data_IF_581184289794
#
_entry.id   IF_581184289794
#
_cell.length_a   1.000
_cell.length_b   1.000
_cell.length_c   1.000
_cell.angle_alpha   90.00
_cell.angle_beta   90.00
_cell.angle_gamma   90.00
#
_symmetry.space_group_name_H-M   'P 1'
#
loop_
_entity.id
_entity.type
_entity.pdbx_description
1 polymer ?
#
# COMPACT_ATOMS: atom_id res chain seq x y z
N UNK A 1 -5.69 -15.88 1.04
CA UNK A 1 -5.85 -14.44 1.57
C UNK A 1 -6.09 -13.25 2.37
N UNK A 2 -4.92 -12.27 2.39
CA UNK A 2 -4.93 -11.63 3.76
C UNK A 2 -4.88 -10.02 3.26
N UNK A 3 -5.85 -9.99 3.48
CA UNK A 3 -6.09 -7.77 3.35
C UNK A 3 -6.36 -7.04 4.15
N UNK A 4 -5.21 -5.39 4.10
CA UNK A 4 -4.96 -4.61 4.81
C UNK A 4 -5.11 -5.30 6.79
N UNK A 5 -4.19 -6.12 7.08
CA UNK A 5 -3.81 -6.83 7.65
C UNK A 5 -2.28 -6.77 8.27
N UNK A 6 -1.74 -6.79 7.44
CA UNK A 6 0.14 -6.59 7.23
C UNK A 6 1.14 -5.78 8.13
N UNK A 7 0.27 -4.63 7.78
CA UNK A 7 0.67 -3.66 9.05
C UNK A 7 0.08 -3.92 10.53
N UNK A 8 -0.66 -4.56 10.69
CA UNK A 8 -0.81 -4.90 12.21
C UNK A 8 -0.63 -6.23 12.71
N UNK A 9 0.68 -6.91 11.73
CA UNK A 9 1.15 -8.21 12.23
C UNK A 9 2.57 -7.66 12.61
N UNK A 10 3.32 -7.69 14.22
CA UNK A 10 4.58 -7.77 14.69
C UNK A 10 5.23 -8.15 14.03
N UNK A 11 5.67 -9.41 13.54
CA UNK A 11 6.44 -10.17 12.60
C UNK A 11 6.27 -10.43 11.38
N UNK A 12 6.03 -9.98 10.17
CA UNK A 12 5.36 -10.12 9.22
C UNK A 12 6.39 -10.85 8.05
N UNK A 13 7.44 -10.95 8.92
CA UNK A 13 8.32 -12.26 7.97
C UNK A 13 7.68 -13.47 8.37
N UNK A 14 7.58 -13.71 9.60
CA UNK A 14 7.11 -14.96 10.41
C UNK A 14 5.59 -15.30 9.98
N UNK A 15 4.87 -14.43 9.64
CA UNK A 15 3.62 -14.23 8.88
C UNK A 15 3.79 -15.14 7.38
N UNK A 16 4.57 -14.31 6.69
CA UNK A 16 4.61 -14.82 5.14
C UNK A 16 5.61 -16.19 5.26
N UNK A 17 6.02 -16.44 6.30
CA UNK A 17 6.99 -18.16 6.43
C UNK A 17 5.40 -18.87 6.33
N UNK A 18 4.87 -18.31 7.51
CA UNK A 18 2.95 -19.34 7.75
C UNK A 18 2.29 -19.09 6.76
N UNK A 19 2.22 -18.42 5.95
CA UNK A 19 1.73 -18.44 4.35
C UNK A 19 2.09 -19.52 3.55
N UNK A 20 3.44 -19.71 3.78
CA UNK A 20 3.91 -20.40 2.41
C UNK A 20 3.93 -21.60 3.47
N UNK A 21 4.18 -21.85 4.59
CA UNK A 21 4.06 -23.56 4.98
C UNK A 21 2.51 -24.28 4.81
N UNK A 22 1.42 -23.25 5.12
CA UNK A 22 0.07 -23.16 5.18
C UNK A 22 -0.80 -23.79 3.52
N UNK A 23 0.16 -23.35 2.60
CA UNK A 23 -0.28 -23.56 1.17
C UNK A 23 0.28 -24.65 0.41
N UNK A 24 -0.63 -25.42 -0.20
CA UNK A 24 -0.63 -26.98 -0.88
C UNK A 24 1.17 -26.13 -2.10
N UNK A 25 1.88 -27.08 -2.35
CA UNK A 25 2.77 -26.54 -3.81
C UNK A 25 1.11 -25.83 -4.93
N UNK A 26 2.22 -24.83 -5.62
CA UNK A 26 1.04 -24.31 -6.78
C UNK A 26 -0.01 -23.66 -6.21
N UNK A 27 -0.57 -23.04 -5.04
CA UNK A 27 -1.26 -22.23 -3.90
C UNK A 27 -1.01 -20.80 -3.78
N UNK A 28 -2.22 -19.91 -4.10
CA UNK A 28 -2.03 -18.85 -4.37
C UNK A 28 -2.18 -18.00 -3.43
N UNK A 29 -1.55 -16.83 -2.91
CA UNK A 29 -1.38 -15.83 -1.93
C UNK A 29 -1.65 -14.65 -2.86
N UNK A 30 -2.87 -14.29 -2.21
CA UNK A 30 -3.35 -13.02 -2.51
C UNK A 30 -3.20 -11.87 -1.26
N UNK A 31 -2.72 -10.75 -0.89
CA UNK A 31 -2.15 -10.18 -0.47
C UNK A 31 -2.41 -8.78 -0.51
N UNK A 32 -2.91 -8.08 0.16
CA UNK A 32 -3.18 -6.61 0.03
C UNK A 32 -2.18 -5.74 1.74
N UNK A 33 -1.40 -4.56 1.35
CA UNK A 33 -1.11 -3.60 2.06
C UNK A 33 -0.81 -2.45 2.09
N UNK A 34 -0.87 -0.99 2.88
CA UNK A 34 -0.39 -0.14 2.62
C UNK A 34 0.75 0.56 2.43
N UNK A 35 0.94 1.04 1.39
CA UNK A 35 2.73 1.78 1.40
C UNK A 35 2.94 2.75 2.13
N UNK A 36 1.61 3.44 2.74
CA UNK A 36 1.81 4.27 3.45
C UNK A 36 0.24 5.16 4.38
N UNK A 37 0.47 4.42 6.04
CA UNK A 37 -0.77 5.00 6.79
C UNK A 37 -0.45 5.45 7.93
N UNK A 38 -1.27 6.09 8.24
CA UNK A 38 -1.54 6.73 9.39
C UNK A 38 -1.73 5.34 10.37
N UNK A 39 -1.08 6.17 11.52
CA UNK A 39 -1.63 5.02 13.22
C UNK A 39 -3.10 5.19 13.34
N UNK A 40 -3.35 3.71 13.29
CA UNK A 40 -4.97 3.47 13.22
C UNK A 40 -4.68 2.05 14.24
N UNK A 41 -6.23 1.51 14.79
CA UNK A 41 -6.12 0.28 15.66
C UNK A 41 -5.03 0.19 16.71
N UNK A 42 -4.75 1.39 17.31
CA UNK A 42 -3.48 1.48 18.63
C UNK A 42 -3.68 0.12 19.39
N UNK A 43 -2.94 -0.55 20.46
CA UNK A 43 -1.76 -0.56 20.16
C UNK A 43 -1.09 -1.34 19.32
N UNK A 44 -2.00 -1.88 18.40
CA UNK A 44 -1.87 -2.88 17.09
C UNK A 44 -1.82 -2.36 15.48
N UNK A 45 -0.89 -1.36 15.57
CA UNK A 45 -0.11 -1.24 14.40
C UNK A 45 1.20 -0.60 14.28
N UNK A 46 2.07 -1.67 13.63
CA UNK A 46 3.43 -2.01 14.34
C UNK A 46 4.33 -1.27 13.04
N UNK A 47 3.31 -1.68 11.92
CA UNK A 47 4.35 -0.81 10.69
C UNK A 47 3.12 0.22 9.82
N UNK A 48 3.87 1.73 9.40
CA UNK A 48 3.18 2.45 8.46
C UNK A 48 3.22 2.28 7.37
N UNK A 49 3.48 0.90 6.96
CA UNK A 49 3.47 0.37 5.47
C UNK A 49 4.47 -0.11 4.49
N UNK A 50 4.42 -0.93 3.75
CA UNK A 50 5.35 -1.57 2.81
C UNK A 50 5.66 -1.15 1.12
N UNK A 51 6.80 -0.99 0.96
CA UNK A 51 6.90 -0.70 -0.50
C UNK A 51 7.06 -2.12 -1.27
N UNK A 52 7.07 -2.37 -2.78
CA UNK A 52 7.15 -3.21 -3.31
C UNK A 52 8.42 -4.15 -2.76
N UNK A 53 9.78 -3.44 -3.22
CA UNK A 53 10.70 -4.60 -3.00
C UNK A 53 11.28 -4.88 -1.50
N UNK A 54 9.76 -4.78 -1.09
CA UNK A 54 9.56 -5.61 0.25
C UNK A 54 9.56 -6.86 0.20
N UNK A 55 8.29 -6.88 -0.64
CA UNK A 55 7.26 -7.79 -0.73
C UNK A 55 8.12 -8.91 -2.01
N UNK A 56 8.84 -8.03 -3.42
CA UNK A 56 9.35 -8.67 -4.14
C UNK A 56 11.23 -9.68 -3.77
N UNK A 57 11.68 -9.01 -2.59
CA UNK A 57 12.58 -9.60 -1.74
C UNK A 57 12.53 -10.74 -0.75
N UNK A 58 10.99 -10.76 -0.12
CA UNK A 58 10.86 -11.80 0.89
C UNK A 58 10.39 -12.76 0.55
N UNK A 59 8.69 -12.97 -0.13
CA UNK A 59 8.14 -13.47 -1.33
C UNK A 59 9.31 -14.31 -1.96
N UNK A 60 10.07 -13.67 -3.14
CA UNK A 60 11.08 -15.05 -3.62
C UNK A 60 11.56 -15.54 -2.63
N UNK A 61 12.33 -14.85 -1.82
CA UNK A 61 12.90 -15.59 -0.58
C UNK A 61 12.70 -17.28 0.20
N UNK A 62 11.32 -16.35 0.18
CA UNK A 62 10.40 -17.66 1.14
C UNK A 62 10.64 -18.94 0.07
N UNK A 63 10.17 -18.49 -1.11
CA UNK A 63 9.47 -19.69 -2.18
C UNK A 63 8.39 -19.43 -2.74
N UNK A 64 8.40 -18.44 -2.90
CA UNK A 64 6.87 -17.79 -3.83
C UNK A 64 7.42 -17.25 -4.87
N UNK A 65 7.07 -17.28 -6.15
CA UNK A 65 6.68 -16.57 -7.59
C UNK A 65 5.67 -15.59 -7.19
N UNK A 66 6.08 -14.44 -7.52
CA UNK A 66 5.03 -12.58 -7.79
C UNK A 66 4.38 -13.06 -9.14
N UNK A 67 3.37 -13.12 -9.29
CA UNK A 67 2.49 -13.50 -10.52
C UNK A 67 1.86 -12.01 -10.93
N UNK A 68 1.84 -11.06 -9.97
CA UNK A 68 1.28 -9.59 -10.07
C UNK A 68 1.36 -8.79 -9.01
N UNK A 69 2.24 -7.81 -8.94
CA UNK A 69 2.63 -6.84 -8.35
C UNK A 69 1.90 -5.42 -8.43
N UNK A 70 0.50 -4.99 -8.33
CA UNK A 70 -0.15 -3.70 -8.40
C UNK A 70 -0.22 -3.08 -7.45
N UNK A 71 -0.16 -1.37 -7.74
CA UNK A 71 -0.65 -0.14 -6.76
C UNK A 71 -1.67 0.32 -6.67
N UNK A 72 -2.22 0.66 -5.75
CA UNK A 72 -3.59 1.36 -5.60
C UNK A 72 -3.02 2.77 -5.74
N UNK A 73 -3.91 3.40 -6.93
CA UNK A 73 -3.23 5.03 -7.10
C UNK A 73 -2.24 5.14 -7.56
N UNK A 74 -1.42 6.41 -7.40
CA UNK A 74 -0.40 6.84 -7.59
C UNK A 74 -0.09 7.81 -6.02
N UNK A 75 1.17 8.17 -6.69
CA UNK A 75 1.57 9.71 -5.59
C UNK A 75 0.69 10.90 -5.83
N UNK A 76 0.27 11.28 -6.72
CA UNK A 76 -0.06 12.38 -6.80
C UNK A 76 -1.73 12.27 -6.12
N UNK A 77 -2.26 11.45 -6.15
CA UNK A 77 -3.88 10.66 -5.39
C UNK A 77 -3.35 10.39 -3.72
N UNK A 78 -2.44 9.94 -3.76
CA UNK A 78 -1.66 10.11 -2.43
C UNK A 78 -1.81 11.20 -1.64
N UNK A 79 -1.12 12.33 -2.06
CA UNK A 79 -0.84 13.59 -1.66
C UNK A 79 -2.18 14.37 -1.36
N UNK A 80 -3.16 14.20 -2.27
CA UNK A 80 -4.60 14.70 -2.58
C UNK A 80 -5.44 14.35 -1.48
N UNK A 81 -5.02 13.12 -1.01
CA UNK A 81 -6.14 12.73 0.10
C UNK A 81 -5.44 12.98 1.26
N UNK A 82 -4.28 13.40 1.94
CA UNK A 82 -3.70 14.02 2.67
C UNK A 82 -3.96 14.93 2.82
N UNK A 83 -3.96 15.62 1.67
CA UNK A 83 -4.10 17.62 2.09
C UNK A 83 -5.76 17.46 2.24
N UNK A 84 -6.64 16.41 1.50
CA UNK A 84 -7.91 16.39 2.34
C UNK A 84 -8.09 16.18 3.60
N UNK A 85 -7.47 15.48 4.42
CA UNK A 85 -7.60 14.88 5.09
C UNK A 85 -6.98 15.81 5.93
N UNK A 86 -5.90 16.76 6.10
CA UNK A 86 -5.20 17.63 6.62
C UNK A 86 -6.82 18.96 7.28
N UNK A 87 -7.64 18.60 6.07
CA UNK A 87 -8.68 19.65 5.88
C UNK A 87 -10.08 19.23 7.18
N UNK A 88 -9.94 17.56 6.87
CA UNK A 88 -10.71 17.00 7.86
C UNK A 88 -10.72 16.92 9.60
N UNK A 89 -9.38 16.56 9.73
CA UNK A 89 -8.68 16.65 11.33
C UNK A 89 -8.45 18.58 12.02
N UNK A 90 -8.35 19.27 11.08
CA UNK A 90 -8.13 20.83 11.88
C UNK A 90 -9.53 21.04 11.96
N UNK A 91 -10.95 20.22 11.75
CA UNK A 91 -12.37 21.01 12.23
C UNK A 91 -12.84 21.59 10.82
N UNK A 92 -13.97 22.38 10.69
CA UNK A 92 -14.11 23.21 9.94
C UNK A 92 -13.54 24.13 8.82
N UNK A 93 -12.59 23.45 7.82
CA UNK A 93 -12.14 24.17 6.70
C UNK A 93 -12.46 25.47 6.00
N UNK A 94 -12.30 26.21 6.11
CA UNK A 94 -12.81 27.31 5.38
C UNK A 94 -13.23 27.07 3.97
N UNK A 95 -14.55 27.47 3.42
CA UNK A 95 -14.40 27.11 2.00
C UNK A 95 -13.51 27.45 1.12
N UNK A 96 -12.78 29.06 1.56
CA UNK A 96 -11.50 29.09 0.42
C UNK A 96 -10.63 28.06 0.01
N UNK A 97 -10.36 27.38 1.07
CA UNK A 97 -8.93 26.63 1.78
C UNK A 97 -9.47 25.30 0.72
N UNK A 98 -10.68 24.91 0.23
CA UNK A 98 -11.05 23.70 -0.09
C UNK A 98 -10.91 23.82 -1.61
N UNK A 99 -11.36 25.08 -2.10
CA UNK A 99 -11.17 25.56 -3.34
C UNK A 99 -9.84 25.68 -3.72
N UNK A 100 -8.85 26.07 -2.27
CA UNK A 100 -7.30 26.65 -3.00
C UNK A 100 -6.67 25.06 -3.15
N UNK A 101 -7.20 23.78 -2.63
CA UNK A 101 -6.74 22.66 -2.63
C UNK A 101 -7.17 21.95 -3.72
N UNK A 102 -8.38 22.62 -3.96
CA UNK A 102 -8.76 21.57 -5.57
C UNK A 102 -8.37 22.54 -6.79
N UNK A 103 -7.94 23.81 -6.86
CA UNK A 103 -7.28 24.48 -7.80
C UNK A 103 -6.21 23.73 -7.83
N UNK A 104 -5.06 23.42 -7.07
CA UNK A 104 -3.81 22.59 -6.75
C UNK A 104 -3.82 21.79 -7.58
N UNK A 105 -4.63 20.77 -6.99
CA UNK A 105 -4.67 18.85 -7.11
C UNK A 105 -5.00 19.20 -8.87
N UNK A 106 -6.25 20.14 -9.50
CA UNK A 106 -6.39 20.14 -10.72
C UNK A 106 -4.89 20.43 -11.73
N UNK A 107 -4.28 21.45 -11.09
CA UNK A 107 -2.80 21.80 -11.89
C UNK A 107 -2.09 20.93 -11.96
N UNK A 108 -1.84 19.90 -10.53
CA UNK A 108 -0.97 18.77 -10.66
C UNK A 108 -1.58 18.23 -11.62
N UNK A 109 -2.88 17.85 -11.45
CA UNK A 109 -3.15 16.43 -12.16
C UNK A 109 -3.09 16.89 -14.06
N UNK A 110 -3.50 18.25 -14.75
CA UNK A 110 -3.07 18.69 -15.91
C UNK A 110 -1.61 19.17 -16.37
N UNK A 111 -0.70 18.83 -15.18
CA UNK A 111 1.09 18.47 -15.54
C UNK A 111 1.37 17.39 -15.35
N UNK A 112 0.77 15.98 -15.18
CA UNK A 112 0.71 14.90 -15.05
C UNK A 112 1.64 14.20 -15.94
N UNK A 113 2.87 14.45 -16.14
CA UNK A 113 3.39 13.25 -17.50
C UNK A 113 3.48 12.08 -17.20
N UNK A 114 3.30 11.36 -17.95
CA UNK A 114 3.05 9.46 -17.57
C UNK A 114 4.27 9.14 -17.30
N UNK A 115 4.94 9.97 -16.54
CA UNK A 115 6.04 9.28 -15.82
C UNK A 115 5.43 8.54 -14.65
N UNK A 116 6.18 7.35 -14.33
CA UNK A 116 5.68 5.99 -13.64
C UNK A 116 5.94 6.65 -12.55
N UNK A 117 5.06 7.33 -11.44
CA UNK A 117 5.29 8.11 -10.11
C UNK A 117 4.96 7.11 -9.22
N UNK A 118 4.65 5.32 -9.26
CA UNK A 118 4.09 4.57 -8.97
C UNK A 118 5.37 4.00 -8.22
N UNK A 119 6.69 4.21 -7.94
CA UNK A 119 7.89 3.86 -7.22
C UNK A 119 7.81 5.12 -6.26
N UNK A 120 7.44 6.27 -6.46
CA UNK A 120 7.33 7.27 -5.43
C UNK A 120 6.54 6.93 -4.50
N UNK A 121 5.11 6.18 -4.40
CA UNK A 121 4.31 6.05 -3.90
C UNK A 121 2.56 5.98 -4.37
N UNK A 122 2.40 5.35 -3.41
CA UNK A 122 0.86 5.23 -4.03
C UNK A 122 -0.22 4.49 -2.29
N UNK A 123 -1.37 4.57 -2.91
CA UNK A 123 -1.84 3.74 -1.00
C UNK A 123 -1.86 2.79 -0.54
N UNK A 124 -1.22 1.50 -1.36
CA UNK A 124 -1.22 0.17 -1.22
C UNK A 124 -0.96 -0.26 -2.29
N UNK A 125 -0.43 -2.00 -1.83
CA UNK A 125 0.24 -2.71 -3.13
C UNK A 125 -0.99 -3.79 -2.71
N UNK A 126 -1.53 -4.33 -4.05
CA UNK A 126 -2.21 -5.50 -4.29
C UNK A 126 -1.09 -6.85 -4.85
N UNK A 127 -1.08 -7.79 -4.23
CA UNK A 127 0.17 -8.78 -4.71
C UNK A 127 -0.62 -10.57 -5.09
N UNK A 128 -0.84 -11.32 -5.74
CA UNK A 128 -0.81 -12.43 -6.09
C UNK A 128 0.89 -13.18 -6.37
N UNK A 129 0.85 -14.35 -5.12
CA UNK A 129 2.04 -14.90 -5.56
C UNK A 129 1.83 -16.55 -5.61
N UNK A 130 2.48 -17.31 -6.26
CA UNK A 130 2.47 -18.89 -6.02
C UNK A 130 3.22 -19.86 -5.46
N UNK A 131 2.76 -20.09 -4.58
CA UNK A 131 3.68 -21.35 -3.84
C UNK A 131 5.04 -22.13 -4.54
N UNK A 132 6.17 -21.91 -4.87
CA UNK A 132 6.80 -23.40 -6.06
C UNK A 132 6.57 -24.71 -5.75
N UNK A 133 7.07 -25.58 -6.55
CA UNK A 133 6.85 -26.67 -6.52
C UNK A 133 8.30 -27.20 -6.22
N UNK A 134 8.32 -26.98 -4.49
CA UNK A 134 9.43 -28.07 -4.36
C UNK A 134 9.28 -29.00 -3.37
#
# INVERSE_FOLDING_TARGET
LCTEVFEHIPDPIAALNEFHRLLRPGGELILTAPFCSLTHFAPYHYYSGFNKYFFEYHLSKIGFSITEISSNGDYSAYVAQELLRISTYYGKTPLFIKICIAIVLRFIESKRRKKNLLDLGCFGFHIRAVKNNQ
#
